data_IF_700151415842
#
_entry.id   IF_700151415842
#
_cell.length_a   1.000
_cell.length_b   1.000
_cell.length_c   1.000
_cell.angle_alpha   90.00
_cell.angle_beta   90.00
_cell.angle_gamma   90.00
#
_symmetry.space_group_name_H-M   'P 1'
#
loop_
_entity.id
_entity.type
_entity.pdbx_description
1 polymer ?
#
# COMPACT_ATOMS: atom_id res chain seq x y z
N UNK A 1 -3.70 13.69 27.44
CA UNK A 1 -3.34 11.98 27.09
C UNK A 1 -2.36 12.04 27.96
N UNK A 2 -1.83 10.99 28.60
CA UNK A 2 -0.91 9.98 28.89
C UNK A 2 0.01 9.41 27.83
N UNK A 3 1.10 10.00 27.29
CA UNK A 3 1.99 9.41 26.21
C UNK A 3 2.64 8.60 27.45
N UNK A 4 2.20 6.91 27.35
CA UNK A 4 3.30 6.04 28.17
C UNK A 4 4.55 6.12 27.04
N UNK A 5 5.21 6.52 28.40
CA UNK A 5 7.05 6.74 27.50
C UNK A 5 6.89 5.39 27.15
N UNK A 6 7.32 5.28 25.43
CA UNK A 6 8.43 4.14 25.08
C UNK A 6 9.05 3.54 25.44
N UNK A 7 10.07 5.01 26.15
CA UNK A 7 11.13 4.13 27.15
C UNK A 7 11.02 3.43 28.68
N UNK A 8 9.53 3.32 29.10
CA UNK A 8 9.35 2.04 29.91
C UNK A 8 9.60 1.07 29.76
N UNK A 9 8.37 0.40 28.36
CA UNK A 9 9.07 -0.37 27.57
C UNK A 9 10.02 -1.27 27.23
N UNK A 10 11.43 -0.30 27.35
CA UNK A 10 12.68 -0.03 27.08
C UNK A 10 13.35 -0.20 28.40
N UNK A 11 13.07 0.08 29.39
CA UNK A 11 12.96 -0.10 31.19
C UNK A 11 12.99 -1.06 31.68
N UNK A 12 11.76 -2.24 31.19
CA UNK A 12 11.44 -3.32 31.52
C UNK A 12 12.27 -4.45 31.11
N UNK A 13 12.97 -4.09 29.81
CA UNK A 13 13.73 -4.75 28.97
C UNK A 13 15.07 -5.11 29.91
N UNK A 14 15.17 -4.13 31.14
CA UNK A 14 16.60 -4.36 31.43
C UNK A 14 16.71 -4.74 33.16
N UNK A 15 15.34 -5.15 33.93
CA UNK A 15 15.49 -5.69 34.90
C UNK A 15 15.49 -7.08 35.35
N UNK A 16 15.20 -7.99 33.99
CA UNK A 16 15.46 -9.69 34.25
C UNK A 16 15.89 -10.47 32.66
N UNK A 17 16.23 -11.78 32.96
CA UNK A 17 16.77 -11.97 31.99
C UNK A 17 15.70 -12.96 30.86
N UNK A 18 14.32 -12.62 30.95
CA UNK A 18 13.34 -13.17 29.98
C UNK A 18 12.04 -12.28 30.14
N UNK A 19 11.53 -12.66 28.65
CA UNK A 19 10.48 -12.07 28.28
C UNK A 19 9.23 -12.24 29.24
N UNK A 20 9.04 -12.31 30.12
CA UNK A 20 8.41 -12.65 30.95
C UNK A 20 7.34 -13.94 30.71
N UNK A 21 5.67 -13.75 31.41
CA UNK A 21 5.07 -14.83 30.95
C UNK A 21 4.25 -14.94 29.79
N UNK A 22 3.70 -16.20 29.16
CA UNK A 22 3.24 -16.02 28.20
C UNK A 22 1.67 -15.64 28.41
N UNK A 23 1.01 -14.53 27.44
CA UNK A 23 0.40 -13.33 28.02
C UNK A 23 -1.15 -14.60 27.88
N UNK A 24 -1.04 -15.61 26.76
CA UNK A 24 -2.21 -16.92 26.53
C UNK A 24 -2.15 -18.12 27.94
N UNK A 25 -1.29 -18.15 28.93
CA UNK A 25 -0.61 -19.09 29.37
C UNK A 25 -0.90 -18.73 31.50
N UNK A 26 -0.73 -17.10 30.87
CA UNK A 26 -0.07 -17.11 32.31
C UNK A 26 -1.25 -16.85 33.22
N UNK A 27 -1.71 -16.72 34.66
CA UNK A 27 -2.41 -16.97 35.65
C UNK A 27 -3.21 -15.86 36.06
N UNK A 28 -2.40 -14.29 35.95
CA UNK A 28 -2.37 -13.03 35.63
C UNK A 28 -2.88 -12.46 34.22
N UNK A 29 -2.26 -12.54 33.66
CA UNK A 29 -1.65 -11.93 32.17
C UNK A 29 -3.07 -12.53 31.23
N UNK A 30 -3.49 -13.69 31.35
CA UNK A 30 -4.67 -14.45 30.84
C UNK A 30 -5.79 -13.54 30.53
N UNK A 31 -6.21 -13.12 31.79
CA UNK A 31 -7.58 -12.08 31.76
C UNK A 31 -7.24 -10.92 31.14
N UNK A 32 -5.85 -10.15 31.20
CA UNK A 32 -6.18 -9.23 30.15
C UNK A 32 -5.80 -9.64 28.73
N UNK A 33 -5.15 -10.40 28.30
CA UNK A 33 -5.35 -10.92 27.15
C UNK A 33 -6.71 -11.17 26.24
N UNK A 34 -7.25 -11.52 26.93
CA UNK A 34 -8.90 -12.03 26.32
C UNK A 34 -9.62 -10.66 26.29
N UNK A 35 -9.62 -9.52 27.52
CA UNK A 35 -9.87 -8.82 27.41
C UNK A 35 -9.61 -7.33 26.11
N UNK A 36 -8.50 -7.75 26.15
CA UNK A 36 -7.66 -7.00 25.16
C UNK A 36 -8.09 -7.62 23.86
N UNK A 37 -7.86 -8.49 23.07
CA UNK A 37 -8.87 -9.67 22.13
C UNK A 37 -10.22 -8.74 21.82
N UNK A 38 -11.02 -9.44 22.83
CA UNK A 38 -12.28 -8.35 23.09
C UNK A 38 -12.28 -6.97 22.62
N UNK A 39 -11.52 -6.41 23.29
CA UNK A 39 -11.41 -5.11 22.82
C UNK A 39 -11.13 -4.38 21.83
N UNK A 40 -10.17 -5.33 21.00
CA UNK A 40 -9.97 -4.77 19.56
C UNK A 40 -10.79 -5.70 18.66
N UNK A 41 -11.61 -6.39 18.73
CA UNK A 41 -13.02 -7.10 18.30
C UNK A 41 -13.98 -5.70 17.86
N UNK A 42 -13.62 -5.61 19.08
CA UNK A 42 -15.41 -4.13 19.42
C UNK A 42 -14.76 -2.92 18.73
N UNK A 43 -13.56 -2.79 18.75
CA UNK A 43 -13.23 -1.51 18.27
C UNK A 43 -13.04 -1.43 16.63
N UNK A 44 -12.74 -2.74 16.09
CA UNK A 44 -12.78 -3.15 15.00
C UNK A 44 -14.28 -3.88 13.73
N UNK A 45 -15.26 -3.96 15.13
CA UNK A 45 -16.65 -4.42 14.89
C UNK A 45 -16.66 -2.76 14.56
N UNK A 46 -16.72 -1.71 15.11
CA UNK A 46 -17.25 0.16 15.11
C UNK A 46 -17.20 0.08 13.87
N UNK A 47 -15.44 0.33 13.42
CA UNK A 47 -14.96 1.13 12.39
C UNK A 47 -15.91 0.22 10.90
N UNK A 48 -15.89 -1.29 11.15
CA UNK A 48 -17.00 -1.79 10.00
C UNK A 48 -18.31 -1.22 9.84
N UNK A 49 -18.81 -1.12 10.94
CA UNK A 49 -19.98 -0.06 11.12
C UNK A 49 -20.34 1.54 10.78
N UNK A 50 -19.37 2.17 10.42
CA UNK A 50 -19.10 2.93 10.37
C UNK A 50 -19.93 2.99 8.57
N UNK A 51 -21.31 3.77 8.31
CA UNK A 51 -21.29 3.67 7.21
C UNK A 51 -21.01 4.33 5.93
N UNK A 52 -21.63 4.26 4.65
CA UNK A 52 -21.04 5.37 3.85
C UNK A 52 -21.55 6.76 3.54
N UNK A 53 -20.94 7.64 3.87
CA UNK A 53 -20.85 9.07 4.04
C UNK A 53 -20.86 9.70 5.72
N UNK A 54 -20.56 9.11 6.46
CA UNK A 54 -20.90 9.35 7.97
C UNK A 54 -19.39 9.92 8.22
N UNK A 55 -18.85 10.41 9.05
CA UNK A 55 -17.32 11.12 9.17
C UNK A 55 -16.87 9.75 10.07
N UNK A 56 -15.41 9.24 9.35
CA UNK A 56 -14.95 8.38 10.39
C UNK A 56 -14.08 8.69 11.49
N UNK A 57 -14.43 7.77 12.44
CA UNK A 57 -14.20 8.29 14.11
C UNK A 57 -13.05 7.00 14.60
N UNK A 58 -12.12 7.53 15.56
CA UNK A 58 -11.48 6.30 16.32
C UNK A 58 -12.79 5.33 17.11
N UNK A 59 -13.03 4.40 16.91
CA UNK A 59 -13.57 3.76 18.30
C UNK A 59 -13.07 3.87 19.20
N UNK A 60 -13.97 4.39 20.71
CA UNK A 60 -12.87 4.34 22.02
C UNK A 60 -12.27 3.45 22.88
N UNK A 61 -12.91 2.33 21.84
CA UNK A 61 -12.15 0.70 22.54
C UNK A 61 -11.19 0.81 22.03
N UNK A 62 -10.46 0.84 21.54
CA UNK A 62 -8.86 1.49 20.39
C UNK A 62 -7.80 2.17 22.29
N UNK A 63 -8.54 3.20 23.15
CA UNK A 63 -7.57 3.43 24.32
C UNK A 63 -7.74 2.31 25.06
N UNK A 64 -8.60 1.21 25.24
CA UNK A 64 -8.70 -0.15 26.24
C UNK A 64 -7.82 -0.79 25.14
N UNK A 65 -7.46 -0.99 23.91
CA UNK A 65 -6.79 -1.87 23.42
C UNK A 65 -5.44 -1.53 23.73
N UNK A 66 -4.90 -0.37 23.61
CA UNK A 66 -3.57 0.54 23.98
C UNK A 66 -3.46 0.36 25.29
N UNK A 67 -4.02 0.54 26.55
CA UNK A 67 -4.06 0.33 27.92
C UNK A 67 -3.69 -1.18 28.10
N UNK A 68 -4.48 -2.03 28.02
CA UNK A 68 -4.28 -3.69 27.90
C UNK A 68 -3.08 -3.65 27.88
N UNK A 69 -2.70 -3.20 26.07
CA UNK A 69 -1.82 -4.10 25.18
C UNK A 69 -0.29 -3.71 26.09
N UNK A 70 -0.62 -2.29 26.63
CA UNK A 70 0.89 -1.53 27.30
C UNK A 70 0.73 -2.65 28.76
N UNK A 71 -0.10 -2.93 29.37
CA UNK A 71 -0.06 -3.29 30.86
C UNK A 71 0.71 -4.38 30.91
N UNK A 72 0.27 -5.32 29.55
CA UNK A 72 0.81 -7.04 29.77
C UNK A 72 2.26 -6.85 28.97
N UNK A 73 2.29 -5.66 28.10
CA UNK A 73 3.95 -5.83 27.50
C UNK A 73 4.96 -5.49 28.60
N UNK A 74 4.41 -4.35 29.52
CA UNK A 74 5.37 -3.78 30.75
C UNK A 74 4.97 -4.41 32.19
N UNK A 75 4.00 -5.74 32.18
CA UNK A 75 3.99 -5.54 33.17
C UNK A 75 4.10 -7.52 33.59
N UNK A 76 3.66 -7.97 32.28
CA UNK A 76 3.34 -9.45 32.39
C UNK A 76 4.56 -10.18 31.32
N UNK A 77 4.42 -9.84 30.20
CA UNK A 77 5.40 -10.38 29.04
C UNK A 77 5.07 -10.12 27.79
N UNK A 78 6.26 -9.99 27.21
CA UNK A 78 6.64 -9.69 25.89
C UNK A 78 6.47 -10.45 24.23
N UNK A 79 5.24 -9.55 23.33
CA UNK A 79 4.18 -10.67 22.82
C UNK A 79 4.39 -9.68 21.42
N UNK A 80 4.60 -10.87 20.64
CA UNK A 80 4.49 -10.44 18.89
C UNK A 80 3.14 -9.76 18.54
N UNK A 81 1.68 -10.62 19.08
CA UNK A 81 0.50 -10.21 18.58
C UNK A 81 -0.08 -9.14 19.65
N UNK A 82 0.75 -8.98 20.60
CA UNK A 82 0.19 -7.91 21.21
C UNK A 82 0.42 -6.86 21.25
N UNK A 83 2.16 -6.71 20.72
CA UNK A 83 2.93 -5.61 19.51
C UNK A 83 2.18 -5.32 18.54
N UNK A 84 1.81 -6.28 17.82
CA UNK A 84 1.24 -6.05 16.61
C UNK A 84 -0.38 -4.94 16.80
N UNK A 85 -0.87 -5.57 17.95
CA UNK A 85 -2.31 -4.93 18.19
C UNK A 85 -2.06 -3.63 19.02
N UNK A 86 -1.25 -3.46 19.40
CA UNK A 86 -0.31 -1.86 20.11
C UNK A 86 -0.24 -1.04 18.91
N UNK A 87 0.80 -1.23 17.94
CA UNK A 87 0.23 -0.80 16.61
C UNK A 87 -0.42 -0.39 15.97
N UNK A 88 -2.15 -1.22 16.03
CA UNK A 88 -3.33 -1.37 15.22
C UNK A 88 -3.65 0.33 16.26
N UNK A 89 -3.24 0.14 17.34
CA UNK A 89 -4.34 1.34 18.31
C UNK A 89 -3.27 2.54 18.22
N UNK A 90 -2.09 2.53 18.55
CA UNK A 90 -0.84 3.66 18.42
C UNK A 90 -1.14 4.55 17.29
N UNK A 91 -1.08 3.86 16.17
CA UNK A 91 -1.64 4.70 14.66
C UNK A 91 -3.04 5.48 14.93
N UNK A 92 -3.79 4.94 15.49
CA UNK A 92 -4.91 5.64 15.52
C UNK A 92 -5.31 6.69 16.84
N UNK A 93 -4.65 6.77 17.70
CA UNK A 93 -4.89 7.35 18.36
C UNK A 93 -3.74 8.23 18.54
N UNK A 94 -2.43 8.50 17.95
CA UNK A 94 -1.09 8.86 18.02
C UNK A 94 -0.56 9.26 16.54
N UNK A 95 -1.40 8.84 15.91
CA UNK A 95 -0.80 8.98 14.30
C UNK A 95 0.44 7.98 14.07
N UNK A 96 1.21 9.00 13.23
CA UNK A 96 2.44 8.04 12.68
C UNK A 96 3.38 8.13 13.78
N UNK A 97 3.86 9.46 14.89
CA UNK A 97 4.55 9.11 16.21
C UNK A 97 4.16 8.05 17.24
N UNK A 98 2.88 7.84 17.26
CA UNK A 98 2.74 6.14 17.74
C UNK A 98 3.39 5.06 17.27
N UNK A 99 2.90 5.15 15.74
CA UNK A 99 3.42 3.80 14.98
C UNK A 99 5.12 3.84 15.09
N UNK A 100 5.81 4.94 14.83
CA UNK A 100 7.01 4.88 15.02
C UNK A 100 7.17 3.78 16.50
N UNK A 101 7.27 4.83 17.73
CA UNK A 101 7.43 4.80 18.60
C UNK A 101 7.62 3.09 18.98
N UNK A 102 6.17 2.56 18.34
CA UNK A 102 6.06 1.00 18.36
C UNK A 102 6.91 0.19 17.84
N UNK A 103 7.29 0.65 16.74
CA UNK A 103 8.09 -0.28 15.33
C UNK A 103 9.43 0.38 16.14
N UNK A 104 10.20 0.95 16.77
CA UNK A 104 11.37 0.83 16.96
C UNK A 104 11.34 -0.08 18.64
N UNK A 105 10.13 -0.17 19.61
CA UNK A 105 10.09 -1.32 20.16
C UNK A 105 10.34 -2.43 19.75
N UNK A 106 9.19 -2.75 18.60
CA UNK A 106 9.77 -4.06 17.62
C UNK A 106 11.07 -4.38 17.42
N UNK A 107 11.68 -3.25 17.02
CA UNK A 107 13.45 -3.82 16.07
C UNK A 107 13.72 -4.17 17.46
N UNK A 108 13.81 -3.29 18.23
CA UNK A 108 15.08 -4.03 19.58
C UNK A 108 14.76 -5.29 20.26
N UNK A 109 13.29 -5.49 20.47
CA UNK A 109 12.55 -7.01 21.00
C UNK A 109 13.18 -8.03 19.61
N UNK A 110 12.83 -8.07 18.33
CA UNK A 110 13.15 -8.76 17.36
C UNK A 110 14.73 -8.95 17.15
N UNK A 111 15.41 -7.64 17.51
CA UNK A 111 16.86 -7.84 17.78
C UNK A 111 17.30 -8.45 19.04
N UNK A 112 17.20 -8.09 19.98
CA UNK A 112 17.81 -8.99 21.12
C UNK A 112 17.15 -10.16 21.49
N UNK A 113 15.70 -10.28 22.03
CA UNK A 113 14.70 -11.29 22.31
C UNK A 113 14.20 -11.83 21.73
N UNK A 114 14.45 -12.35 20.51
CA UNK A 114 14.06 -13.05 19.65
C UNK A 114 13.66 -14.42 19.95
N UNK A 115 14.24 -15.31 20.61
CA UNK A 115 13.97 -16.39 20.92
C UNK A 115 13.43 -16.99 21.85
N UNK A 116 12.90 -15.57 22.89
CA UNK A 116 12.33 -15.32 24.04
C UNK A 116 11.39 -14.93 24.07
N UNK A 117 10.78 -14.14 22.86
CA UNK A 117 9.59 -13.39 22.62
C UNK A 117 8.31 -14.34 22.53
N UNK A 118 6.89 -14.46 23.13
CA UNK A 118 6.04 -15.07 23.31
C UNK A 118 5.62 -14.29 21.65
N UNK A 119 4.43 -15.86 21.27
CA UNK A 119 3.54 -14.86 20.20
C UNK A 119 1.80 -16.49 20.57
N UNK A 120 1.18 -16.06 19.35
CA UNK A 120 0.23 -16.96 18.82
C UNK A 120 0.49 -18.51 19.35
N UNK A 121 1.62 -19.32 18.62
CA UNK A 121 2.25 -20.38 19.43
C UNK A 121 4.16 -20.10 18.97
N UNK A 122 4.92 -20.66 19.40
CA UNK A 122 6.21 -20.12 19.75
C UNK A 122 7.24 -21.53 19.17
N UNK A 123 6.36 -22.98 18.62
CA UNK A 123 6.99 -23.69 18.07
C UNK A 123 7.04 -23.48 16.74
N UNK A 124 6.41 -23.73 16.04
CA UNK A 124 6.35 -23.30 14.21
C UNK A 124 6.84 -21.70 13.88
N UNK A 125 7.26 -21.13 13.53
CA UNK A 125 7.99 -19.95 13.06
C UNK A 125 6.78 -19.13 12.13
N UNK A 126 6.05 -19.84 11.25
CA UNK A 126 4.76 -19.22 10.36
C UNK A 126 3.73 -18.73 11.25
N UNK A 127 3.15 -19.76 12.14
CA UNK A 127 2.48 -19.30 13.67
C UNK A 127 2.85 -18.41 14.32
N UNK A 128 3.98 -18.47 14.58
CA UNK A 128 5.32 -16.84 15.73
C UNK A 128 4.97 -15.66 14.83
N UNK A 129 5.25 -15.75 13.69
CA UNK A 129 5.22 -14.22 12.71
C UNK A 129 3.90 -14.28 12.51
N UNK A 130 3.08 -14.80 12.19
CA UNK A 130 1.45 -14.67 11.81
C UNK A 130 0.82 -13.16 12.05
N UNK A 131 1.21 -12.88 13.32
CA UNK A 131 0.14 -11.17 13.42
C UNK A 131 0.85 -10.75 12.79
N UNK A 132 2.56 -10.10 12.53
CA UNK A 132 2.87 -9.54 11.63
C UNK A 132 2.32 -10.07 9.67
N UNK A 133 2.24 -10.63 9.79
CA UNK A 133 1.50 -11.56 8.29
C UNK A 133 0.29 -10.91 8.37
N UNK A 134 -0.38 -10.77 9.69
CA UNK A 134 -1.48 -10.10 9.83
C UNK A 134 -1.89 -8.71 9.18
N UNK A 135 -1.07 -7.86 9.50
CA UNK A 135 -0.82 -6.39 9.73
C UNK A 135 -0.44 -5.96 8.28
N UNK A 136 0.16 -6.91 7.68
CA UNK A 136 0.65 -6.63 5.84
C UNK A 136 -0.67 -7.36 5.28
N UNK A 137 -0.94 -7.84 5.78
CA UNK A 137 -2.50 -9.00 5.20
C UNK A 137 -2.14 -10.16 4.33
N UNK A 138 -1.76 -10.48 4.61
CA UNK A 138 -1.12 -12.26 3.69
C UNK A 138 -2.80 -13.02 4.38
N UNK A 139 -3.50 -13.39 3.25
CA UNK A 139 -4.36 -14.72 3.51
C UNK A 139 -5.52 -13.53 3.55
N UNK A 140 -5.63 -11.92 3.71
CA UNK A 140 -6.81 -10.93 4.16
C UNK A 140 -6.29 -9.37 4.13
N UNK A 141 -7.06 -8.62 4.50
CA UNK A 141 -6.62 -7.18 4.49
C UNK A 141 -6.18 -6.92 5.50
N UNK A 142 -4.83 -6.52 4.93
CA UNK A 142 -4.07 -6.24 6.19
C UNK A 142 -4.33 -5.02 7.06
N UNK A 143 -4.35 -5.21 8.52
CA UNK A 143 -4.73 -4.09 9.74
C UNK A 143 -4.10 -3.13 9.81
N UNK A 144 -3.24 -3.28 9.40
CA UNK A 144 -2.88 -1.93 8.99
C UNK A 144 -2.89 -0.56 7.68
N UNK A 145 -2.85 -1.36 7.12
CA UNK A 145 -3.15 -0.85 5.44
C UNK A 145 -3.87 0.43 5.12
N UNK A 146 -4.78 0.01 5.72
CA UNK A 146 -6.07 0.65 5.05
C UNK A 146 -5.96 2.33 6.52
N UNK A 147 -5.61 1.75 8.11
CA UNK A 147 -5.06 2.84 8.76
C UNK A 147 -4.24 3.74 8.39
N UNK A 148 -3.21 3.31 7.76
CA UNK A 148 -2.36 3.87 7.29
C UNK A 148 -2.43 5.29 6.40
N UNK A 149 -3.44 4.97 5.61
CA UNK A 149 -4.23 5.66 4.61
C UNK A 149 -5.12 6.91 5.50
N UNK A 150 -5.83 6.60 6.45
CA UNK A 150 -6.62 7.37 7.11
C UNK A 150 -6.11 7.90 8.05
N UNK A 151 -5.01 7.56 8.84
CA UNK A 151 -3.77 8.46 9.32
C UNK A 151 -3.98 9.98 8.71
N UNK A 152 -3.85 10.82 9.68
CA UNK A 152 -4.24 12.91 8.93
C UNK A 152 -2.81 12.88 8.28
N UNK A 153 -2.95 13.57 7.67
CA UNK A 153 -1.46 14.04 6.67
C UNK A 153 -0.83 15.61 7.80
N UNK A 154 -1.95 16.53 7.93
CA UNK A 154 -1.69 17.52 8.71
C UNK A 154 -1.55 16.75 10.53
N UNK A 155 -0.39 17.19 11.07
CA UNK A 155 -0.17 17.58 12.39
C UNK A 155 -1.62 17.70 13.19
N UNK A 156 -2.00 17.20 14.09
CA UNK A 156 -3.14 17.42 14.93
C UNK A 156 -4.65 17.24 14.90
N UNK A 157 -4.32 16.78 13.24
CA UNK A 157 -5.64 16.42 12.56
C UNK A 157 -6.08 14.82 13.28
N UNK A 158 -7.55 15.12 12.76
CA UNK A 158 -8.45 13.66 13.67
C UNK A 158 -8.29 12.39 12.53
N UNK A 159 -8.11 11.41 12.95
CA UNK A 159 -8.47 10.06 12.43
C UNK A 159 -9.67 10.10 11.63
N UNK A 160 -8.96 9.94 10.04
CA UNK A 160 -10.25 10.38 8.99
C UNK A 160 -10.27 11.39 8.42
N UNK A 161 -9.79 12.06 8.87
CA UNK A 161 -9.49 13.98 8.24
C UNK A 161 -8.35 14.00 7.80
N UNK A 162 -8.27 14.57 6.63
CA UNK A 162 -7.16 15.29 6.06
C UNK A 162 -6.20 14.01 5.38
N UNK A 163 -6.79 12.76 4.97
CA UNK A 163 -6.54 11.52 5.00
C UNK A 163 -5.52 11.31 4.11
N UNK A 164 -4.87 10.66 3.20
CA UNK A 164 -4.37 10.18 2.13
C UNK A 164 -5.39 10.08 0.80
N UNK A 165 -6.88 9.63 0.95
CA UNK A 165 -7.98 9.71 0.25
C UNK A 165 -8.34 11.35 0.56
N UNK A 166 -8.10 12.42 1.31
CA UNK A 166 -8.71 13.75 0.99
C UNK A 166 -7.90 14.61 0.39
N UNK A 167 -6.56 14.16 0.20
CA UNK A 167 -5.60 14.71 -0.54
C UNK A 167 -5.85 14.25 -1.93
N UNK A 168 -5.58 12.49 -2.49
CA UNK A 168 -6.01 12.85 -3.56
C UNK A 168 -7.48 12.86 -4.01
N UNK A 169 -8.17 13.41 -3.21
CA UNK A 169 -9.59 13.94 -3.92
C UNK A 169 -8.76 15.88 -4.02
N UNK A 170 -8.54 16.12 -3.29
CA UNK A 170 -8.25 18.24 -3.17
C UNK A 170 -7.63 17.62 -4.57
N UNK A 171 -6.45 17.14 -5.25
CA UNK A 171 -6.05 16.70 -6.49
C UNK A 171 -7.12 16.97 -7.78
N UNK A 172 -8.66 17.14 -7.58
CA UNK A 172 -9.22 16.92 -8.64
C UNK A 172 -9.43 17.91 -9.52
N UNK A 173 -10.24 18.04 -10.24
CA UNK A 173 -10.29 19.14 -11.13
C UNK A 173 -12.26 19.52 -10.16
N UNK A 174 -12.31 20.61 -9.72
CA UNK A 174 -13.66 21.11 -9.42
C UNK A 174 -13.84 20.83 -7.86
N UNK A 175 -12.76 20.19 -7.27
CA UNK A 175 -12.74 20.08 -5.70
C UNK A 175 -11.79 21.10 -4.95
N UNK A 176 -12.41 22.08 -4.95
CA UNK A 176 -11.90 23.80 -4.65
C UNK A 176 -11.69 23.64 -3.09
N UNK A 177 -12.77 23.37 -2.60
CA UNK A 177 -13.22 23.46 -0.91
C UNK A 177 -12.18 22.79 -0.33
N UNK A 178 -12.38 21.47 -0.75
CA UNK A 178 -11.46 20.02 -0.58
C UNK A 178 -9.94 20.55 -0.34
N UNK A 179 -9.45 21.42 -0.99
CA UNK A 179 -7.91 21.51 -1.47
C UNK A 179 -8.11 22.90 -0.25
N UNK A 180 -8.75 24.06 -0.49
CA UNK A 180 -8.75 25.22 0.79
C UNK A 180 -8.70 24.70 1.82
N UNK A 181 -9.62 24.09 2.32
CA UNK A 181 -9.82 23.26 3.84
C UNK A 181 -8.25 22.67 4.01
N UNK A 182 -7.94 21.74 3.34
CA UNK A 182 -6.48 21.04 3.44
C UNK A 182 -5.28 22.07 3.67
N UNK A 183 -5.18 23.11 2.91
CA UNK A 183 -4.41 23.80 2.50
C UNK A 183 -4.28 24.96 3.61
N UNK A 184 -5.58 25.22 4.67
CA UNK A 184 -5.46 26.44 5.14
C UNK A 184 -5.11 25.78 6.45
N UNK A 185 -5.55 24.53 7.19
CA UNK A 185 -4.73 23.05 8.16
C UNK A 185 -3.51 23.15 8.40
N UNK A 186 -2.51 22.93 6.89
CA UNK A 186 -1.35 22.81 5.97
C UNK A 186 -0.73 24.30 6.80
N UNK A 187 -1.19 25.30 6.40
CA UNK A 187 -1.04 26.88 6.81
C UNK A 187 -0.73 26.99 8.23
N UNK A 188 -2.09 26.53 9.28
CA UNK A 188 -2.04 26.86 10.37
C UNK A 188 -1.10 25.66 11.29
N UNK A 189 -0.60 24.73 10.66
CA UNK A 189 -0.01 23.85 11.08
C UNK A 189 1.27 24.28 11.34
N UNK A 190 2.01 24.91 9.51
CA UNK A 190 3.23 25.45 9.81
C UNK A 190 4.58 24.88 9.50
N UNK A 191 5.64 24.59 8.45
CA UNK A 191 6.25 24.34 7.53
C UNK A 191 6.84 23.69 8.45
N UNK A 192 7.40 24.02 9.84
CA UNK A 192 8.41 23.66 10.54
C UNK A 192 7.81 22.10 10.71
N UNK A 193 6.42 22.15 11.36
CA UNK A 193 5.87 21.06 12.10
C UNK A 193 5.40 19.96 11.07
N UNK A 194 5.16 20.56 10.06
CA UNK A 194 4.75 19.64 8.77
C UNK A 194 6.18 18.61 8.39
N UNK A 195 6.96 19.28 8.22
CA UNK A 195 8.31 18.91 7.67
C UNK A 195 9.39 18.17 8.81
N UNK A 196 8.87 18.17 10.24
CA UNK A 196 9.02 17.13 11.00
C UNK A 196 7.83 15.63 11.19
N UNK A 197 6.88 15.94 10.91
CA UNK A 197 5.89 14.85 10.63
C UNK A 197 6.30 14.47 9.47
N UNK A 198 6.37 15.04 8.46
CA UNK A 198 7.31 14.41 7.06
C UNK A 198 8.47 13.39 7.51
N UNK A 199 9.06 13.72 8.30
CA UNK A 199 10.47 12.97 8.70
C UNK A 199 10.24 11.75 9.87
N UNK A 200 8.84 12.05 10.45
CA UNK A 200 8.81 10.95 11.35
C UNK A 200 8.04 9.56 10.27
N UNK A 201 7.36 9.85 9.44
CA UNK A 201 6.55 9.18 8.50
C UNK A 201 7.61 8.47 7.77
N UNK A 202 8.72 9.18 7.66
CA UNK A 202 9.85 8.48 6.45
C UNK A 202 10.51 7.23 7.39
N UNK A 203 10.80 7.76 9.05
CA UNK A 203 11.32 6.71 10.05
C UNK A 203 10.51 5.92 10.30
N UNK A 204 9.34 5.69 10.17
CA UNK A 204 8.55 4.69 10.30
C UNK A 204 9.06 3.39 9.29
N UNK A 205 8.73 4.44 7.82
CA UNK A 205 8.84 3.18 6.82
C UNK A 205 10.50 2.56 6.96
N UNK A 206 11.06 3.49 7.54
CA UNK A 206 12.59 2.70 7.53
C UNK A 206 12.62 2.15 8.70
N UNK A 207 12.12 2.06 9.99
CA UNK A 207 12.22 1.45 11.29
C UNK A 207 11.37 0.21 10.46
N UNK A 208 10.26 0.30 9.23
CA UNK A 208 9.80 -1.06 9.15
C UNK A 208 10.39 -1.93 8.07
N UNK A 209 11.37 -1.22 7.25
CA UNK A 209 12.26 -1.90 6.50
C UNK A 209 13.69 -2.67 7.11
N UNK A 210 13.67 -2.49 8.55
CA UNK A 210 14.67 -2.69 9.28
C UNK A 210 14.14 -3.75 10.19
N UNK A 211 12.73 -3.83 10.38
CA UNK A 211 12.34 -5.10 10.96
C UNK A 211 11.86 -5.90 9.99
N UNK A 212 11.77 -5.58 8.85
CA UNK A 212 11.60 -6.72 7.39
C UNK A 212 13.23 -7.29 7.67
N UNK A 213 13.97 -6.69 7.49
CA UNK A 213 15.32 -7.72 7.23
C UNK A 213 16.12 -8.43 8.60
N UNK A 214 15.75 -8.22 9.48
CA UNK A 214 15.44 -8.85 11.30
C UNK A 214 14.59 -10.17 11.05
N UNK A 215 13.08 -10.05 10.04
CA UNK A 215 12.78 -11.01 10.42
C UNK A 215 12.80 -12.05 9.07
N UNK A 216 13.65 -11.54 7.88
CA UNK A 216 14.22 -12.36 6.42
C UNK A 216 15.32 -13.30 7.74
N UNK A 217 16.39 -12.34 8.47
CA UNK A 217 17.40 -12.66 9.17
C UNK A 217 16.78 -14.04 10.06
N UNK A 218 15.95 -13.89 10.78
CA UNK A 218 15.34 -14.92 12.16
C UNK A 218 14.62 -16.25 11.31
N UNK A 219 13.77 -15.75 10.12
CA UNK A 219 13.44 -16.51 9.86
C UNK A 219 13.07 -16.92 8.39
N UNK A 220 14.06 -16.51 7.81
CA UNK A 220 14.61 -17.34 6.05
C UNK A 220 13.35 -17.39 5.06
N UNK A 221 12.40 -18.40 4.97
CA UNK A 221 11.63 -18.41 3.87
C UNK A 221 10.46 -18.05 4.60
N UNK A 222 10.39 -18.45 6.43
CA UNK A 222 8.85 -18.40 6.41
C UNK A 222 8.99 -16.77 7.21
N UNK A 223 9.52 -15.82 6.77
CA UNK A 223 9.60 -14.59 7.28
C UNK A 223 8.47 -13.88 6.22
N UNK A 224 7.77 -12.81 7.37
CA UNK A 224 6.33 -12.47 6.82
C UNK A 224 6.24 -11.27 6.06
N UNK A 225 6.00 -11.00 4.99
CA UNK A 225 6.52 -9.86 3.90
C UNK A 225 5.27 -8.88 4.38
N UNK A 226 5.94 -7.76 4.51
CA UNK A 226 5.82 -5.88 5.69
C UNK A 226 5.37 -5.39 4.31
N UNK A 227 5.73 -5.64 3.03
CA UNK A 227 6.10 -4.76 1.94
C UNK A 227 5.06 -3.97 1.29
N UNK A 228 2.98 -4.35 1.77
CA UNK A 228 2.10 -3.13 1.67
C UNK A 228 2.40 -2.11 2.82
N UNK A 229 2.73 -2.73 4.32
CA UNK A 229 2.83 -1.75 4.91
C UNK A 229 4.23 -0.39 4.71
N UNK A 230 5.13 -0.82 4.19
CA UNK A 230 6.28 -0.26 3.96
C UNK A 230 5.31 0.48 2.66
N UNK A 231 5.14 0.37 1.74
CA UNK A 231 4.34 1.00 0.51
C UNK A 231 3.36 1.91 0.81
N UNK A 232 2.92 1.78 1.73
CA UNK A 232 1.22 2.23 1.89
C UNK A 232 1.91 3.82 3.00
N UNK A 233 2.88 3.48 4.06
CA UNK A 233 3.75 4.55 4.77
C UNK A 233 4.52 5.57 3.61
N UNK A 234 5.09 4.86 2.46
CA UNK A 234 5.63 5.49 1.40
C UNK A 234 5.06 6.59 0.71
N UNK A 235 3.67 6.10 0.51
CA UNK A 235 2.61 6.39 -0.24
C UNK A 235 2.33 7.86 0.72
N UNK A 236 2.03 7.59 1.61
CA UNK A 236 1.78 8.98 2.70
C UNK A 236 2.70 9.60 3.17
N UNK A 237 4.09 9.69 2.89
CA UNK A 237 5.37 10.17 2.86
C UNK A 237 5.38 11.07 1.87
N UNK A 238 5.10 10.71 0.52
CA UNK A 238 5.32 11.10 -0.43
C UNK A 238 4.27 12.79 -0.69
N UNK A 239 3.17 12.20 0.13
CA UNK A 239 1.89 13.17 0.26
C UNK A 239 2.78 14.63 1.09
N UNK A 240 2.62 14.16 2.09
CA UNK A 240 3.03 14.75 3.34
C UNK A 240 4.35 15.89 2.36
N UNK A 241 5.29 15.49 2.03
CA UNK A 241 6.18 15.79 1.09
C UNK A 241 6.17 17.15 0.74
N UNK A 242 5.00 16.99 -0.31
CA UNK A 242 4.24 18.00 -1.48
C UNK A 242 3.60 19.31 -0.40
N UNK A 243 2.71 18.76 0.45
CA UNK A 243 1.90 20.04 1.22
C UNK A 243 3.05 20.51 1.82
N UNK A 244 4.03 19.62 2.55
CA UNK A 244 4.99 20.48 2.84
C UNK A 244 5.86 21.39 2.67
N UNK A 245 6.01 21.41 1.37
CA UNK A 245 6.75 21.72 0.06
C UNK A 245 8.05 22.06 0.09
N UNK A 246 8.59 20.77 0.62
CA UNK A 246 10.15 20.36 0.74
C UNK A 246 10.37 19.75 -0.88
N UNK A 247 11.72 20.97 -0.86
CA UNK A 247 11.92 20.39 -2.59
C UNK A 247 12.82 19.07 -2.63
N UNK A 248 12.26 17.82 -3.42
CA UNK A 248 13.03 17.25 -3.79
C UNK A 248 14.32 17.34 -4.16
N UNK A 249 15.45 16.60 -2.95
CA UNK A 249 16.63 16.03 -3.36
C UNK A 249 15.93 14.84 -4.22
N UNK A 250 16.50 14.00 -5.99
CA UNK A 250 15.54 12.85 -6.11
C UNK A 250 16.31 12.35 -5.75
N UNK A 251 15.73 11.35 -5.49
CA UNK A 251 16.02 10.05 -4.68
C UNK A 251 16.54 8.88 -6.29
N UNK A 252 17.91 8.46 -6.42
CA UNK A 252 17.95 7.52 -7.47
C UNK A 252 16.99 6.86 -7.57
N UNK A 253 15.96 6.52 -8.74
CA UNK A 253 14.57 5.75 -9.09
C UNK A 253 15.59 4.09 -9.87
N UNK A 254 16.04 3.51 -8.89
CA UNK A 254 16.39 2.46 -9.16
C UNK A 254 15.05 1.21 -9.89
N UNK A 255 14.84 1.13 -11.08
CA UNK A 255 14.26 0.80 -12.14
C UNK A 255 14.60 -0.62 -11.73
N UNK A 256 13.77 -1.50 -12.48
CA UNK A 256 13.69 -3.15 -11.75
C UNK A 256 14.75 -4.01 -12.56
N UNK A 257 15.76 -4.28 -11.72
CA UNK A 257 17.33 -4.90 -11.74
C UNK A 257 17.16 -6.44 -12.89
N UNK A 258 17.37 -5.93 -14.59
CA UNK A 258 17.11 -6.87 -15.05
C UNK A 258 18.71 -8.12 -14.32
N UNK A 259 17.80 -9.59 -14.72
CA UNK A 259 18.10 -10.46 -14.33
C UNK A 259 19.82 -10.89 -14.62
N UNK A 260 21.11 -10.49 -14.73
CA UNK A 260 22.25 -10.94 -14.89
C UNK A 260 22.77 -12.02 -14.37
N UNK A 261 23.06 -12.63 -15.72
CA UNK A 261 23.32 -14.29 -15.42
C UNK A 261 25.24 -13.89 -15.27
N UNK A 262 25.83 -14.49 -14.34
CA UNK A 262 27.01 -14.78 -14.32
C UNK A 262 27.93 -15.11 -15.25
N UNK A 263 28.68 -14.43 -15.62
CA UNK A 263 29.54 -15.16 -16.88
C UNK A 263 30.82 -14.91 -16.41
N UNK A 264 31.35 -16.61 -16.18
CA UNK A 264 32.26 -17.30 -15.88
C UNK A 264 33.57 -17.16 -16.72
N UNK A 265 34.76 -16.41 -15.86
CA UNK A 265 35.56 -16.77 -16.65
C UNK A 265 36.99 -16.99 -16.09
N UNK A 266 37.12 -17.76 -17.41
CA UNK A 266 38.63 -18.66 -17.87
C UNK A 266 39.12 -18.79 -19.24
N UNK A 267 40.12 -18.93 -19.52
CA UNK A 267 41.01 -19.16 -20.29
C UNK A 267 42.64 -19.20 -20.95
N UNK A 268 42.83 -20.38 -21.85
CA UNK A 268 44.58 -19.75 -22.14
C UNK A 268 44.85 -20.66 -23.05
N UNK A 269 45.71 -20.44 -23.90
CA UNK A 269 46.57 -20.96 -24.95
C UNK A 269 45.83 -21.70 -26.27
N UNK A 270 46.17 -20.37 -27.30
CA UNK A 270 47.58 -20.79 -28.36
C UNK A 270 46.54 -21.43 -29.89
N UNK A 271 46.76 -20.63 -30.89
CA UNK A 271 47.02 -20.62 -32.34
C UNK A 271 47.47 -22.07 -32.51
N UNK A 272 47.64 -22.73 -33.95
CA UNK A 272 46.90 -22.19 -35.80
C UNK A 272 46.60 -22.65 -36.44
N UNK A 273 45.68 -21.75 -37.52
CA UNK A 273 45.64 -22.10 -39.16
C UNK A 273 44.56 -21.64 -39.17
N UNK A 274 44.17 -21.33 -41.19
CA UNK A 274 43.09 -20.98 -41.46
C UNK A 274 43.05 -21.58 -43.15
N UNK A 275 42.34 -21.96 -44.15
CA UNK A 275 41.71 -19.72 -44.76
C UNK A 275 40.42 -19.74 -45.63
N UNK A 276 40.14 -18.81 -45.80
CA UNK A 276 39.23 -18.77 -47.66
C UNK A 276 37.45 -18.50 -46.64
N UNK A 277 36.55 -17.81 -47.27
CA UNK A 277 36.45 -16.57 -48.60
C UNK A 277 35.42 -15.75 -47.88
N UNK A 278 35.71 -14.24 -48.13
CA UNK A 278 35.73 -13.35 -49.70
C UNK A 278 34.26 -13.84 -50.05
N UNK A 279 33.16 -12.90 -50.81
CA UNK A 279 33.69 -11.35 -50.83
C UNK A 279 32.24 -10.35 -51.14
N UNK A 280 32.25 -9.27 -51.35
CA UNK A 280 30.87 -8.50 -51.69
C UNK A 280 29.30 -8.70 -51.43
N UNK A 281 28.92 -7.66 -51.52
CA UNK A 281 28.66 -6.15 -51.72
C UNK A 281 27.68 -5.93 -52.99
N UNK A 282 26.64 -4.88 -52.95
CA UNK A 282 25.54 -4.55 -53.73
C UNK A 282 25.64 -3.65 -55.32
N UNK A 283 24.80 -3.65 -56.00
CA UNK A 283 24.09 -2.38 -55.86
C UNK A 283 22.95 -2.31 -56.59
N UNK A 284 22.08 -1.30 -56.64
CA UNK A 284 20.26 -1.44 -57.40
C UNK A 284 19.98 -0.77 -58.66
N UNK A 285 19.01 -1.12 -58.91
CA UNK A 285 18.16 0.03 -60.18
C UNK A 285 16.54 -0.21 -60.40
N UNK A 286 16.32 1.04 -61.17
CA UNK A 286 15.03 1.38 -61.17
C UNK A 286 14.73 2.56 -61.79
N UNK A 287 13.68 3.57 -62.90
CA UNK A 287 12.01 2.77 -62.28
C UNK A 287 11.74 2.33 -64.00
N UNK A 288 11.13 2.66 -64.89
CA UNK A 288 9.72 3.74 -64.17
C UNK A 288 8.10 2.49 -64.72
N UNK A 289 7.05 3.46 -64.94
CA UNK A 289 6.50 4.65 -64.80
C UNK A 289 4.74 4.66 -64.54
N UNK A 290 4.25 5.82 -64.11
CA UNK A 290 2.64 6.23 -64.57
C UNK A 290 1.65 5.45 -64.71
N UNK A 291 1.04 5.35 -63.22
CA UNK A 291 -0.54 6.02 -63.26
C UNK A 291 -1.17 6.02 -61.92
N UNK A 292 -2.27 7.16 -62.31
CA UNK A 292 -2.40 8.10 -60.54
C UNK A 292 -3.69 8.25 -61.67
N UNK A 293 -4.78 8.68 -60.43
CA UNK A 293 -4.87 8.08 -59.01
C UNK A 293 -6.60 7.52 -58.52
N UNK A 294 -6.90 6.98 -57.54
CA UNK A 294 -8.21 6.83 -57.12
C UNK A 294 -8.23 7.15 -55.53
N UNK A 295 -8.83 7.76 -54.79
CA UNK A 295 -9.16 7.97 -53.23
C UNK A 295 -9.37 6.40 -52.80
N UNK A 296 -8.39 5.44 -52.41
CA UNK A 296 -8.32 4.98 -51.39
C UNK A 296 -8.52 5.21 -49.82
N UNK A 297 -9.57 4.84 -48.72
CA UNK A 297 -8.54 5.32 -47.31
C UNK A 297 -7.51 5.11 -47.21
N UNK A 298 -6.73 6.22 -46.16
CA UNK A 298 -5.67 5.85 -46.04
C UNK A 298 -5.95 5.57 -44.94
N UNK A 299 -5.60 3.87 -44.53
CA UNK A 299 -5.71 3.20 -43.70
C UNK A 299 -3.76 3.34 -43.30
N UNK A 300 -3.41 4.59 -42.12
CA UNK A 300 -2.14 4.18 -41.39
C UNK A 300 -2.13 2.91 -41.28
N UNK A 301 -0.97 2.61 -41.18
CA UNK A 301 -0.55 1.10 -40.45
C UNK A 301 -0.42 1.30 -38.85
N UNK A 302 -1.52 1.35 -38.24
CA UNK A 302 -0.65 1.50 -36.22
C UNK A 302 -0.35 0.61 -36.29
N UNK A 303 0.76 0.49 -36.00
CA UNK A 303 1.77 -0.72 -35.52
C UNK A 303 1.96 -0.34 -34.23
N UNK A 304 1.24 -1.75 -33.78
CA UNK A 304 1.34 -2.14 -31.89
C UNK A 304 2.74 -1.78 -31.03
N UNK A 305 3.94 -1.17 -31.90
CA UNK A 305 5.20 -0.99 -31.53
C UNK A 305 5.20 0.49 -31.08
N UNK A 306 4.38 1.15 -31.43
CA UNK A 306 4.42 2.63 -31.14
C UNK A 306 2.94 3.24 -30.76
N UNK A 307 2.33 3.11 -29.81
CA UNK A 307 1.16 3.53 -29.22
C UNK A 307 1.33 4.82 -28.61
N UNK A 308 1.33 5.87 -28.55
CA UNK A 308 1.22 7.63 -27.67
C UNK A 308 0.70 7.68 -27.34
N UNK A 309 -0.70 7.78 -27.46
CA UNK A 309 -2.23 7.74 -26.33
C UNK A 309 -3.09 6.75 -26.01
N UNK A 310 -4.21 7.10 -25.01
CA UNK A 310 -4.95 6.20 -24.77
C UNK A 310 -6.13 5.66 -25.66
N UNK A 311 -6.06 6.95 -26.45
CA UNK A 311 -7.22 7.10 -27.76
C UNK A 311 -6.69 6.04 -29.03
N UNK A 312 -5.27 6.57 -28.91
CA UNK A 312 -4.52 5.31 -30.13
C UNK A 312 -4.84 4.12 -29.87
N UNK A 313 -4.79 3.60 -28.47
CA UNK A 313 -4.23 2.49 -28.03
C UNK A 313 -6.06 1.58 -28.21
N UNK A 314 -6.87 2.84 -27.60
CA UNK A 314 -8.66 2.21 -28.50
C UNK A 314 -8.36 2.18 -29.74
N UNK A 315 -8.19 2.72 -30.59
CA UNK A 315 -8.28 2.45 -31.94
C UNK A 315 -7.61 1.34 -32.41
N UNK A 316 -6.62 1.16 -32.29
CA UNK A 316 -5.57 -0.36 -32.26
C UNK A 316 -6.76 -1.29 -32.13
N UNK A 317 -7.03 -1.26 -30.53
CA UNK A 317 -7.68 -2.46 -30.24
C UNK A 317 -9.57 -2.64 -31.24
N UNK A 318 -10.18 -1.33 -31.30
CA UNK A 318 -11.23 -1.15 -32.61
C UNK A 318 -10.64 -1.58 -33.73
N UNK A 319 -9.98 -1.94 -34.40
CA UNK A 319 -9.29 -2.53 -35.53
C UNK A 319 -9.33 -4.04 -35.62
N UNK A 320 -8.77 -4.52 -34.24
CA UNK A 320 -8.61 -6.03 -34.09
C UNK A 320 -10.34 -6.38 -33.59
N UNK A 321 -10.93 -5.50 -32.88
CA UNK A 321 -12.39 -6.24 -33.20
C UNK A 321 -12.92 -5.92 -34.33
N UNK A 322 -13.08 -5.36 -35.25
CA UNK A 322 -13.36 -5.53 -36.54
C UNK A 322 -12.37 -6.65 -37.31
N UNK A 323 -11.53 -7.25 -37.05
CA UNK A 323 -10.92 -8.01 -37.89
C UNK A 323 -11.77 -9.37 -36.92
N UNK A 324 -11.76 -9.61 -35.93
CA UNK A 324 -12.22 -10.88 -35.33
C UNK A 324 -13.44 -10.70 -35.77
N UNK A 325 -14.70 -10.09 -35.91
CA UNK A 325 -15.90 -9.96 -36.74
C UNK A 325 -15.61 -10.38 -37.97
N UNK A 326 -14.76 -10.10 -38.48
CA UNK A 326 -14.92 -10.28 -40.35
C UNK A 326 -14.42 -12.32 -39.84
N UNK A 327 -12.92 -12.52 -39.43
CA UNK A 327 -12.40 -13.61 -39.38
C UNK A 327 -12.63 -14.89 -38.83
N UNK A 328 -13.88 -14.19 -37.43
CA UNK A 328 -14.63 -15.19 -36.28
C UNK A 328 -15.87 -14.97 -35.73
N UNK A 329 -16.73 -14.93 -36.97
CA UNK A 329 -18.46 -13.99 -36.73
C UNK A 329 -18.90 -14.57 -35.27
N UNK A 330 -18.69 -15.64 -34.76
CA UNK A 330 -19.26 -16.31 -33.76
C UNK A 330 -18.37 -16.30 -31.94
N UNK A 331 -17.40 -15.80 -32.37
CA UNK A 331 -15.83 -15.63 -31.94
C UNK A 331 -16.42 -14.45 -30.45
N UNK A 332 -16.07 -15.00 -29.15
CA UNK A 332 -16.81 -13.69 -28.10
C UNK A 332 -15.67 -12.68 -28.15
N UNK A 333 -14.36 -13.14 -28.42
CA UNK A 333 -13.16 -11.82 -28.79
C UNK A 333 -13.63 -10.26 -29.36
N UNK A 334 -14.20 -10.14 -30.35
CA UNK A 334 -14.64 -9.11 -30.66
C UNK A 334 -15.63 -8.30 -29.85
N UNK A 335 -16.49 -8.94 -28.82
CA UNK A 335 -17.55 -8.27 -28.58
C UNK A 335 -16.64 -8.23 -26.75
N UNK A 336 -16.01 -8.66 -26.60
CA UNK A 336 -14.70 -8.91 -25.33
C UNK A 336 -14.08 -7.58 -25.56
N UNK A 337 -13.31 -7.45 -26.48
CA UNK A 337 -12.72 -6.10 -26.94
C UNK A 337 -13.42 -4.67 -26.95
N UNK A 338 -14.94 -4.57 -27.60
CA UNK A 338 -15.80 -3.56 -27.75
C UNK A 338 -15.85 -3.33 -26.05
N UNK A 339 -16.31 -4.02 -24.95
CA UNK A 339 -16.61 -4.04 -23.95
C UNK A 339 -15.17 -3.42 -23.41
N UNK A 340 -14.32 -4.10 -23.37
CA UNK A 340 -12.77 -3.44 -22.98
C UNK A 340 -12.80 -2.00 -23.50
N UNK A 341 -12.85 -1.49 -24.60
CA UNK A 341 -12.49 -0.29 -24.90
C UNK A 341 -13.88 1.13 -24.77
N UNK A 342 -15.04 0.08 -24.27
CA UNK A 342 -16.28 1.13 -24.02
C UNK A 342 -16.09 1.20 -22.31
N UNK A 343 -15.45 0.30 -21.45
CA UNK A 343 -15.07 0.18 -20.13
C UNK A 343 -13.70 1.14 -20.08
N UNK A 344 -12.40 1.24 -20.62
CA UNK A 344 -12.05 1.29 -20.68
C UNK A 344 -12.07 3.42 -21.44
N UNK A 345 -13.20 3.78 -21.35
CA UNK A 345 -13.82 5.48 -21.80
C UNK A 345 -14.51 6.04 -20.64
N UNK A 346 -14.57 5.14 -20.13
CA UNK A 346 -15.80 5.30 -18.63
C UNK A 346 -15.24 5.89 -17.84
N UNK A 347 -15.53 7.33 -16.62
CA UNK A 347 -15.46 7.01 -15.40
C UNK A 347 -15.23 5.79 -14.78
N UNK A 348 -14.23 6.33 -13.65
CA UNK A 348 -13.98 5.42 -12.22
C UNK A 348 -15.78 5.13 -11.54
N UNK A 349 -16.05 5.92 -11.31
CA UNK A 349 -17.96 5.55 -11.06
C UNK A 349 -18.76 4.77 -11.82
N UNK A 350 -18.71 5.26 -13.20
CA UNK A 350 -19.58 4.23 -14.15
C UNK A 350 -18.50 3.26 -14.22
N UNK A 351 -17.23 3.00 -13.98
CA UNK A 351 -17.10 1.39 -14.49
C UNK A 351 -17.10 0.46 -13.07
N UNK A 352 -17.82 1.14 -12.19
CA UNK A 352 -17.09 0.62 -10.91
C UNK A 352 -18.87 -0.22 -10.60
N UNK A 353 -19.82 1.18 -10.77
CA UNK A 353 -21.19 0.71 -11.22
C UNK A 353 -21.56 -0.36 -12.74
N UNK A 354 -20.93 -0.34 -13.17
CA UNK A 354 -20.95 -1.68 -14.11
C UNK A 354 -20.69 -2.60 -13.98
N UNK A 355 -19.60 -2.84 -12.93
CA UNK A 355 -18.54 -3.89 -12.41
C UNK A 355 -19.21 -4.47 -10.98
N UNK A 356 -20.04 -3.93 -10.19
CA UNK A 356 -20.35 -4.46 -9.15
C UNK A 356 -21.64 -3.52 -9.11
N UNK A 357 -22.77 -4.18 -9.53
CA UNK A 357 -24.63 -3.52 -9.57
C UNK A 357 -24.74 -3.54 -8.23
N UNK A 358 -24.81 -4.02 -7.24
CA UNK A 358 -24.90 -4.53 -5.77
C UNK A 358 -24.47 -2.84 -5.53
N UNK A 359 -24.98 -1.74 -4.68
CA UNK A 359 -24.54 -0.67 -3.79
C UNK A 359 -23.80 -1.00 -2.82
N UNK A 360 -24.52 -1.96 -2.19
CA UNK A 360 -23.56 -2.03 -0.79
C UNK A 360 -22.32 -3.10 -1.18
N UNK A 361 -21.89 -3.98 -1.99
CA UNK A 361 -20.79 -4.57 -2.25
C UNK A 361 -19.84 -3.52 -3.06
N UNK A 362 -20.50 -2.29 -3.60
CA UNK A 362 -19.43 -1.42 -4.16
C UNK A 362 -19.34 -0.73 -3.31
N UNK A 363 -20.06 -0.13 -2.08
CA UNK A 363 -19.84 0.97 -1.06
C UNK A 363 -18.75 0.13 -0.11
N UNK A 364 -19.01 -1.39 -0.04
CA UNK A 364 -17.44 -2.40 0.38
C UNK A 364 -16.28 -2.34 0.31
N UNK A 365 -16.01 -2.50 -1.02
CA UNK A 365 -15.45 -2.32 -1.49
C UNK A 365 -14.48 -1.04 -1.82
N UNK A 366 -15.26 0.13 -1.84
CA UNK A 366 -14.64 1.27 -2.08
C UNK A 366 -14.26 1.81 -0.52
N UNK A 367 -14.87 2.04 0.40
CA UNK A 367 -14.49 1.94 2.12
C UNK A 367 -13.12 1.28 2.16
N UNK A 368 -12.89 -0.09 1.92
CA UNK A 368 -12.34 -0.88 1.90
C UNK A 368 -10.63 -0.17 0.96
N UNK A 369 -10.93 0.38 -0.09
CA UNK A 369 -10.13 0.69 -0.89
C UNK A 369 -9.26 2.26 0.09
N UNK A 370 -9.98 2.53 1.20
CA UNK A 370 -9.74 4.26 1.33
C UNK A 370 -10.68 4.80 0.78
N UNK A 371 -11.55 4.85 0.06
CA UNK A 371 -12.46 5.41 -0.72
C UNK A 371 -13.76 6.05 -0.21
N UNK A 372 -14.53 7.46 0.51
CA UNK A 372 -15.45 7.51 0.48
C UNK A 372 -16.25 7.60 -0.60
N UNK A 373 -17.45 6.71 -0.59
CA UNK A 373 -18.40 6.74 -1.50
C UNK A 373 -19.21 7.92 -1.28
N UNK A 374 -19.88 8.36 -2.53
CA UNK A 374 -21.21 9.65 -2.54
C UNK A 374 -22.40 9.48 -2.03
N UNK A 375 -22.57 11.04 -1.06
CA UNK A 375 -23.69 10.45 -0.52
C UNK A 375 -24.32 10.44 -1.39
N UNK A 376 -25.58 9.46 -0.95
CA UNK A 376 -26.71 9.17 -1.67
C UNK A 376 -27.65 10.79 -1.95
N UNK A 377 -28.00 11.20 -3.21
CA UNK A 377 -28.82 12.58 -3.15
C UNK A 377 -29.78 12.37 -2.37
N UNK A 378 -30.16 13.50 -1.69
CA UNK A 378 -31.38 13.52 -1.03
C UNK A 378 -32.79 14.13 -1.57
N UNK A 379 -32.94 13.24 -2.45
CA UNK A 379 -34.11 13.20 -2.90
C UNK A 379 -35.63 14.06 -2.90
N UNK A 380 -35.19 15.69 -2.98
CA UNK A 380 -36.15 16.65 -2.88
C UNK A 380 -37.75 16.30 -3.06
N UNK A 381 -38.51 16.31 -2.15
CA UNK A 381 -40.37 16.13 -2.13
C UNK A 381 -40.45 16.89 -2.25
N UNK A 382 -41.31 17.01 -3.83
CA UNK A 382 -41.93 18.11 -4.04
C UNK A 382 -43.45 17.94 -3.96
N UNK A 383 -43.91 18.99 -2.72
CA UNK A 383 -44.94 19.37 -1.78
C UNK A 383 -45.33 17.97 -1.06
#
# INVERSE_FOLDING_TARGET
MVAIEIADLLQGLQDDNGCGENPRLGETSRSLYYSLKDARNAARADERATLPGDQIRVSASWQEVNRLATTILTEHGQDIEVLAWLAEAQLRLGGFDGLRDVFDVMEVLFRERWDQLHSIDDEELEDKVAPIAGLNGVGVEGSLIQPIRLAPLVPSGNFGQFSLWDYQMSQRAGETNRHDELMEAIAEAGSEVMARHHQIIVECAATCERISALLEERCGQDAPPTSKIVAAIKEVAAAVRVLAGIEATPEPVVGPAASARPRSANGHDDIPAAPTTDEASAPAASPPSEAAPQPSPATLPVSALVIKSRDEAFQVLAAVARYFRYAEPHSPIAASIDTMVRRGRMDFADLLSELLPDTGVRHQVLTAAGIQPPRPDGSGNPQ
#
